data_IF_182873646630
#
_entry.id   IF_182873646630
#
_cell.length_a   1.000
_cell.length_b   1.000
_cell.length_c   1.000
_cell.angle_alpha   90.00
_cell.angle_beta   90.00
_cell.angle_gamma   90.00
#
_symmetry.space_group_name_H-M   'P 1'
#
loop_
_entity.id
_entity.type
_entity.pdbx_description
1 polymer ?
#
# COMPACT_ATOMS: atom_id res chain seq x y z
N UNK A 1 27.02 4.23 20.34
CA UNK A 1 26.22 3.60 19.96
C UNK A 1 25.13 4.85 19.01
N UNK A 2 24.91 5.01 18.29
CA UNK A 2 24.15 6.10 17.73
C UNK A 2 23.03 5.77 17.78
N UNK A 3 22.14 6.91 18.99
CA UNK A 3 20.62 6.37 19.08
C UNK A 3 20.00 6.65 17.77
N UNK A 4 19.80 5.75 16.84
CA UNK A 4 18.20 5.50 15.45
C UNK A 4 17.75 6.16 16.51
N UNK A 5 17.12 7.31 16.08
CA UNK A 5 15.75 7.30 15.81
C UNK A 5 14.99 6.71 15.38
N UNK A 6 13.76 5.85 15.91
CA UNK A 6 12.64 5.31 15.35
C UNK A 6 11.73 6.23 15.02
N UNK A 7 11.41 5.97 13.43
CA UNK A 7 10.18 6.64 13.44
C UNK A 7 8.89 6.05 12.77
N UNK A 8 8.06 6.52 12.57
CA UNK A 8 7.09 6.54 11.95
C UNK A 8 5.77 7.16 10.67
N UNK A 9 5.73 6.34 10.24
CA UNK A 9 5.03 6.80 8.53
C UNK A 9 3.07 6.42 8.61
N UNK A 10 1.90 7.33 8.41
CA UNK A 10 0.86 6.67 8.65
C UNK A 10 0.89 6.54 6.80
N UNK A 11 -0.20 5.34 7.01
CA UNK A 11 -0.60 4.72 5.45
C UNK A 11 -2.10 4.92 5.67
N UNK A 12 -2.65 5.20 6.60
CA UNK A 12 -4.15 5.40 6.65
C UNK A 12 -5.05 5.55 5.91
N UNK A 13 -4.67 6.78 5.04
CA UNK A 13 -4.98 7.34 3.73
C UNK A 13 -5.22 6.45 2.55
N UNK A 14 -4.11 5.86 2.54
CA UNK A 14 -3.73 4.44 1.09
C UNK A 14 -4.12 3.24 1.54
N UNK A 15 -2.82 2.30 2.22
CA UNK A 15 -2.88 1.14 2.43
C UNK A 15 -4.02 0.82 3.08
N UNK A 16 -4.02 1.58 4.75
CA UNK A 16 -5.24 1.03 5.51
C UNK A 16 -6.43 0.72 5.02
N UNK A 17 -7.20 2.13 4.52
CA UNK A 17 -8.37 2.82 3.68
C UNK A 17 -8.63 1.42 2.50
N UNK A 18 -7.40 1.12 1.97
CA UNK A 18 -7.59 0.09 0.69
C UNK A 18 -8.04 -1.11 1.41
N UNK A 19 -7.45 -1.54 2.22
CA UNK A 19 -7.48 -2.88 2.90
C UNK A 19 -8.80 -2.91 3.54
N UNK A 20 -9.49 -2.27 4.02
CA UNK A 20 -10.15 -1.93 5.35
C UNK A 20 -11.15 -1.68 4.16
N UNK A 21 -11.57 -0.81 3.83
CA UNK A 21 -12.56 0.08 3.07
C UNK A 21 -12.75 0.12 1.31
N UNK A 22 -11.87 -1.11 0.97
CA UNK A 22 -11.83 -1.19 -0.37
C UNK A 22 -11.82 0.08 -1.67
N UNK A 23 -10.94 1.21 -1.12
CA UNK A 23 -10.43 2.31 -1.57
C UNK A 23 -11.28 3.27 -1.93
N UNK A 24 -12.47 3.46 -1.08
CA UNK A 24 -13.71 4.10 -0.48
C UNK A 24 -13.13 5.37 -0.15
N UNK A 25 -12.09 5.49 0.25
CA UNK A 25 -11.82 7.18 0.73
C UNK A 25 -12.04 8.06 -0.33
N UNK A 26 -12.36 9.40 -0.30
CA UNK A 26 -12.37 10.39 -0.87
C UNK A 26 -11.53 11.45 -0.65
N UNK A 27 -11.38 12.54 -1.56
CA UNK A 27 -10.50 13.49 -1.21
C UNK A 27 -10.59 14.28 -0.31
N UNK A 28 -12.15 14.43 0.11
CA UNK A 28 -12.82 15.36 1.51
C UNK A 28 -12.98 14.49 2.30
N UNK A 29 -12.35 13.36 2.12
CA UNK A 29 -12.19 12.43 3.40
C UNK A 29 -10.65 12.56 3.81
N UNK A 30 -9.84 12.55 2.74
CA UNK A 30 -8.49 12.54 2.96
C UNK A 30 -8.44 13.57 4.20
N UNK A 31 -8.66 15.54 3.81
CA UNK A 31 -8.61 16.29 4.42
C UNK A 31 -9.12 16.62 5.61
N UNK A 32 -9.83 15.28 5.85
CA UNK A 32 -10.81 15.64 7.23
C UNK A 32 -9.45 15.42 8.56
N UNK A 33 -9.19 14.96 8.39
CA UNK A 33 -7.83 14.41 9.40
C UNK A 33 -6.70 15.18 9.63
N UNK A 34 -6.62 16.34 8.56
CA UNK A 34 -5.06 17.11 8.23
C UNK A 34 -4.66 17.36 9.52
N UNK A 35 -5.76 18.32 10.17
CA UNK A 35 -4.86 19.09 11.32
C UNK A 35 -4.51 18.46 12.43
N UNK A 36 -4.93 17.37 12.95
CA UNK A 36 -4.60 16.36 13.60
C UNK A 36 -3.35 15.33 13.59
N UNK A 37 -3.47 15.11 12.03
CA UNK A 37 -2.01 14.60 11.69
C UNK A 37 -0.89 15.35 11.18
N UNK A 38 -1.11 17.04 11.53
CA UNK A 38 -0.03 17.34 11.39
C UNK A 38 0.66 17.59 12.39
N UNK A 39 -0.04 17.66 13.50
CA UNK A 39 0.55 17.82 14.95
C UNK A 39 0.84 16.80 15.29
N UNK A 40 1.12 15.89 14.88
CA UNK A 40 1.26 14.37 15.65
C UNK A 40 2.56 13.59 16.05
N UNK A 41 3.78 14.69 14.83
CA UNK A 41 4.92 13.92 14.74
C UNK A 41 5.09 13.18 14.26
N UNK A 42 4.57 12.76 13.27
CA UNK A 42 5.25 12.02 12.02
C UNK A 42 6.06 12.11 11.16
N UNK A 43 6.90 11.32 10.69
CA UNK A 43 8.04 11.30 9.61
C UNK A 43 7.24 11.14 8.34
N UNK A 44 5.99 10.92 8.20
CA UNK A 44 5.17 11.06 6.96
C UNK A 44 4.08 10.56 6.99
N UNK A 45 3.14 11.15 5.88
CA UNK A 45 2.20 10.90 5.79
C UNK A 45 1.75 10.11 5.00
N UNK A 46 1.10 9.20 4.28
CA UNK A 46 1.36 8.59 2.72
C UNK A 46 -0.10 9.26 2.10
N UNK A 47 -0.35 9.46 0.95
CA UNK A 47 -1.59 10.49 0.09
C UNK A 47 -1.81 9.67 -0.79
N UNK A 48 -0.95 8.82 -1.58
CA UNK A 48 -1.01 8.35 -2.86
C UNK A 48 -0.58 7.11 -2.72
N UNK A 49 -1.13 5.66 -3.48
CA UNK A 49 -0.13 4.52 -3.53
C UNK A 49 -0.94 4.06 -5.37
N UNK A 50 -0.62 3.18 -5.32
CA UNK A 50 -1.37 2.36 -6.41
C UNK A 50 -2.57 1.95 -6.49
N UNK A 51 -3.03 1.42 -5.23
CA UNK A 51 -4.54 1.01 -5.56
C UNK A 51 -5.22 2.82 -4.89
N UNK A 52 -5.03 3.54 -4.86
CA UNK A 52 -5.51 4.74 -4.59
C UNK A 52 -5.66 5.97 -5.61
N UNK A 53 -4.64 5.41 -6.55
CA UNK A 53 -4.31 5.99 -7.90
C UNK A 53 -5.77 5.48 -8.55
N UNK A 54 -5.92 4.15 -8.87
CA UNK A 54 -6.96 3.69 -9.85
C UNK A 54 -8.17 4.06 -9.23
N UNK A 55 -8.51 3.97 -8.02
CA UNK A 55 -9.30 4.68 -7.13
C UNK A 55 -10.16 6.16 -7.24
N UNK A 56 -8.85 7.07 -7.54
CA UNK A 56 -9.13 8.50 -7.87
C UNK A 56 -9.79 8.24 -9.46
N UNK A 57 -8.96 7.90 -10.50
CA UNK A 57 -9.49 7.49 -11.32
C UNK A 57 -10.81 7.26 -11.52
N UNK A 58 -11.12 6.04 -11.04
CA UNK A 58 -12.81 5.75 -10.90
C UNK A 58 -13.81 6.53 -10.33
N UNK A 59 -13.46 7.83 -9.78
CA UNK A 59 -14.38 8.40 -9.20
C UNK A 59 -13.97 10.12 -9.82
N UNK A 60 -12.88 10.08 -10.96
CA UNK A 60 -13.07 11.41 -11.38
C UNK A 60 -12.41 12.06 -10.26
N UNK A 61 -11.88 12.00 -9.92
CA UNK A 61 -10.40 12.69 -8.92
C UNK A 61 -9.04 12.35 -9.70
N UNK A 62 -8.61 13.48 -9.38
CA UNK A 62 -7.50 13.99 -10.22
C UNK A 62 -5.90 13.57 -9.11
N UNK A 63 -5.62 12.51 -9.40
CA UNK A 63 -4.41 12.46 -8.27
C UNK A 63 -3.57 13.44 -7.97
N UNK A 64 -3.12 14.09 -9.03
CA UNK A 64 -1.82 15.23 -8.55
C UNK A 64 -2.78 16.79 -7.93
N UNK A 65 -3.96 16.17 -8.02
CA UNK A 65 -4.65 17.47 -7.24
C UNK A 65 -4.91 16.77 -6.16
N UNK A 66 -4.86 15.80 -5.47
CA UNK A 66 -5.08 15.06 -4.00
C UNK A 66 -3.68 15.24 -3.22
N UNK A 67 -2.75 15.41 -4.28
CA UNK A 67 -1.32 15.76 -3.20
C UNK A 67 -1.74 17.09 -2.91
N UNK A 68 -1.57 17.93 -3.95
CA UNK A 68 -1.60 19.59 -3.92
C UNK A 68 -2.64 19.33 -2.44
N UNK A 69 -4.19 18.99 -2.44
CA UNK A 69 -4.99 19.76 -1.36
C UNK A 69 -4.45 18.64 -0.32
N UNK A 70 -3.19 17.72 -0.23
CA UNK A 70 -2.84 16.82 1.04
C UNK A 70 -1.63 18.26 1.52
N UNK A 71 -0.98 18.99 0.85
CA UNK A 71 0.10 19.64 1.17
C UNK A 71 -0.41 20.53 1.45
N UNK A 72 -1.53 21.75 0.86
CA UNK A 72 -2.11 22.71 1.65
C UNK A 72 -2.54 22.62 3.53
N UNK A 73 -3.24 21.74 3.68
CA UNK A 73 -3.99 21.12 4.94
C UNK A 73 -2.79 20.04 5.85
N UNK A 74 -2.28 19.34 5.58
CA UNK A 74 -1.11 19.13 6.20
C UNK A 74 0.06 19.83 6.94
N UNK A 75 0.11 21.43 6.83
CA UNK A 75 1.00 21.62 7.22
C UNK A 75 2.72 21.42 6.83
N UNK A 76 3.34 20.72 7.79
CA UNK A 76 5.05 20.69 7.85
C UNK A 76 5.55 19.34 7.57
N UNK A 77 4.01 18.45 7.62
CA UNK A 77 4.34 16.71 7.82
C UNK A 77 5.25 16.54 6.67
N UNK A 78 5.48 15.42 6.38
CA UNK A 78 6.11 14.90 4.82
C UNK A 78 5.07 14.38 4.24
N UNK A 79 4.92 14.54 2.76
CA UNK A 79 3.92 13.90 2.20
C UNK A 79 4.53 12.57 1.29
N UNK A 80 4.07 11.52 1.53
CA UNK A 80 4.70 9.96 0.99
C UNK A 80 3.86 9.74 -0.19
N UNK A 81 4.37 8.92 -1.27
CA UNK A 81 3.45 8.26 -2.33
C UNK A 81 4.42 7.06 -2.48
N UNK A 82 3.70 5.95 -2.92
CA UNK A 82 4.44 4.90 -3.09
C UNK A 82 3.95 4.65 -4.64
N UNK A 83 5.00 4.40 -5.50
CA UNK A 83 5.11 4.65 -7.01
C UNK A 83 5.80 2.94 -7.43
N UNK A 84 4.75 2.27 -8.01
CA UNK A 84 4.95 0.85 -8.61
C UNK A 84 5.47 1.17 -9.71
N UNK A 85 6.73 0.57 -10.45
CA UNK A 85 7.43 0.71 -11.90
C UNK A 85 6.52 -0.40 -12.44
N UNK A 86 5.69 -1.19 -11.88
CA UNK A 86 5.14 -2.23 -12.82
C UNK A 86 3.32 -1.75 -12.83
N UNK A 87 3.07 -1.52 -14.22
CA UNK A 87 1.51 -1.29 -14.31
C UNK A 87 0.51 -1.71 -13.85
N UNK A 88 1.03 -3.24 -14.29
CA UNK A 88 -0.29 -4.20 -13.97
C UNK A 88 -1.05 -4.13 -15.12
N UNK A 89 -1.70 -3.61 -15.63
CA UNK A 89 -2.60 -3.77 -16.98
C UNK A 89 -2.24 -4.80 -17.91
N UNK A 90 -1.49 -5.22 -17.95
CA UNK A 90 -1.49 -6.61 -19.15
C UNK A 90 -1.44 -6.09 -20.37
N UNK A 91 -1.16 -4.80 -20.95
CA UNK A 91 -0.93 -4.43 -22.06
C UNK A 91 0.03 -3.81 -22.93
N UNK A 92 0.63 -4.61 -24.22
CA UNK A 92 2.07 -4.29 -24.86
C UNK A 92 2.12 -3.14 -24.53
N UNK A 93 3.50 -2.65 -23.33
CA UNK A 93 4.26 -1.72 -23.92
C UNK A 93 4.33 -1.13 -22.87
N UNK A 94 2.43 -0.96 -21.93
CA UNK A 94 2.07 -0.62 -21.40
C UNK A 94 2.67 -0.93 -19.71
N UNK A 95 2.93 -2.05 -19.59
CA UNK A 95 3.21 -2.82 -17.95
C UNK A 95 4.13 -2.71 -17.47
N UNK A 96 5.30 -1.63 -18.14
CA UNK A 96 6.10 -0.74 -17.34
C UNK A 96 6.60 0.22 -17.73
N UNK A 97 6.56 1.50 -16.54
CA UNK A 97 7.20 2.68 -16.79
C UNK A 97 8.09 3.00 -17.43
N UNK A 98 8.48 3.27 -18.21
CA UNK A 98 9.58 3.77 -19.67
C UNK A 98 10.39 4.89 -18.51
N UNK A 99 11.44 5.15 -18.88
CA UNK A 99 12.34 6.30 -18.66
C UNK A 99 11.30 7.58 -18.31
N UNK A 100 10.95 8.15 -20.02
CA UNK A 100 9.91 9.34 -19.65
C UNK A 100 8.99 9.54 -18.84
N UNK A 101 8.46 8.18 -18.58
CA UNK A 101 6.46 8.32 -17.96
C UNK A 101 7.39 8.09 -16.31
N UNK A 102 8.17 7.93 -15.83
CA UNK A 102 8.98 8.07 -14.49
C UNK A 102 9.88 9.66 -14.15
N UNK A 103 10.57 9.84 -15.10
CA UNK A 103 10.44 10.99 -14.67
C UNK A 103 9.86 12.28 -15.11
N UNK A 104 9.08 12.23 -15.71
CA UNK A 104 7.39 13.01 -15.90
C UNK A 104 6.39 12.85 -14.62
N UNK A 105 6.59 11.52 -13.74
CA UNK A 105 6.15 11.59 -13.03
C UNK A 105 6.00 11.97 -11.55
N UNK A 106 7.26 11.63 -11.42
CA UNK A 106 8.25 11.97 -10.19
C UNK A 106 8.06 13.66 -10.23
N UNK A 107 8.08 14.02 -11.25
CA UNK A 107 8.76 15.64 -11.31
C UNK A 107 7.34 16.24 -11.23
N UNK A 108 6.26 15.61 -11.79
CA UNK A 108 4.68 16.22 -11.32
C UNK A 108 4.13 16.23 -10.08
N UNK A 109 4.62 14.89 -9.26
CA UNK A 109 4.87 14.41 -7.93
C UNK A 109 5.07 15.55 -6.79
N UNK A 110 6.76 16.11 -7.20
CA UNK A 110 7.17 16.75 -6.50
C UNK A 110 6.94 18.16 -6.63
N UNK A 111 6.71 18.45 -8.05
CA UNK A 111 5.67 20.02 -7.93
C UNK A 111 4.45 20.25 -7.12
N UNK A 112 3.74 18.93 -7.26
CA UNK A 112 2.52 18.97 -6.56
C UNK A 112 2.43 19.33 -4.84
N UNK A 113 4.16 18.60 -4.75
CA UNK A 113 4.65 19.08 -3.36
C UNK A 113 4.56 17.76 -2.49
N UNK A 114 4.78 16.68 -2.55
CA UNK A 114 4.91 15.75 -2.36
C UNK A 114 6.49 15.70 -1.98
N UNK A 115 7.13 14.81 -0.76
CA UNK A 115 8.80 15.20 -0.32
C UNK A 115 9.34 13.30 -0.47
N UNK A 116 8.74 12.84 -0.56
CA UNK A 116 8.66 11.08 -0.15
C UNK A 116 8.56 10.74 -1.17
N UNK A 117 9.06 9.33 -2.02
CA UNK A 117 8.88 8.64 -2.66
C UNK A 117 9.09 7.32 -2.42
N UNK A 118 8.47 5.98 -1.99
CA UNK A 118 8.61 4.47 -2.58
C UNK A 118 8.84 3.77 -3.87
N UNK A 119 9.78 3.52 -4.00
CA UNK A 119 9.97 2.90 -5.61
C UNK A 119 9.69 1.49 -5.27
N UNK A 120 8.62 1.37 -5.94
CA UNK A 120 8.58 -0.28 -6.29
C UNK A 120 8.38 -0.98 -7.02
N UNK A 121 10.17 -2.04 -7.67
CA UNK A 121 9.65 -2.82 -8.59
C UNK A 121 9.70 -4.03 -8.41
N UNK A 122 8.68 -5.10 -8.43
CA UNK A 122 8.50 -6.01 -7.51
C UNK A 122 9.56 -7.19 -8.11
N UNK A 123 10.64 -7.34 -9.14
CA UNK A 123 10.90 -8.38 -9.56
C UNK A 123 12.93 -7.15 -9.46
N UNK A 124 12.31 -6.27 -8.88
CA UNK A 124 13.90 -5.92 -8.51
C UNK A 124 15.29 -5.33 -9.46
N UNK A 125 14.36 -5.14 -10.75
CA UNK A 125 14.99 -4.65 -11.89
C UNK A 125 15.85 -3.68 -11.81
N UNK A 126 17.28 -3.62 -11.62
CA UNK A 126 18.16 -2.66 -10.70
C UNK A 126 18.30 -1.82 -11.65
N UNK A 127 18.21 -1.78 -13.22
CA UNK A 127 18.32 -0.65 -14.55
C UNK A 127 17.06 0.37 -14.16
N UNK A 128 15.95 -0.17 -14.32
CA UNK A 128 15.12 0.65 -14.19
C UNK A 128 14.93 1.42 -12.77
N UNK A 129 15.25 0.93 -11.40
CA UNK A 129 15.41 0.94 -9.98
C UNK A 129 15.97 2.55 -10.24
N UNK A 130 17.27 1.94 -10.87
CA UNK A 130 18.22 3.37 -10.75
C UNK A 130 17.93 4.27 -11.08
N UNK A 131 17.40 4.29 -12.83
CA UNK A 131 16.78 5.30 -13.31
C UNK A 131 15.81 6.29 -12.62
N UNK A 132 14.98 5.27 -11.74
CA UNK A 132 13.91 6.00 -11.00
C UNK A 132 14.50 6.28 -9.90
N UNK A 133 15.24 6.11 -8.75
CA UNK A 133 15.78 6.81 -8.07
C UNK A 133 16.93 7.88 -8.03
N UNK A 134 17.58 7.91 -9.83
CA UNK A 134 18.06 9.17 -10.69
C UNK A 134 16.87 10.29 -10.58
N UNK A 135 15.81 9.87 -10.83
CA UNK A 135 14.52 11.02 -11.62
C UNK A 135 14.11 11.63 -10.11
N UNK A 136 13.96 10.95 -9.13
CA UNK A 136 13.35 11.03 -8.06
C UNK A 136 14.55 12.17 -7.34
N UNK A 137 15.57 11.55 -7.41
CA UNK A 137 16.88 12.36 -6.72
C UNK A 137 16.64 13.93 -7.81
N UNK A 138 16.72 13.82 -8.68
CA UNK A 138 16.51 14.80 -9.40
C UNK A 138 15.52 16.36 -9.39
N UNK A 139 14.25 15.46 -9.30
CA UNK A 139 13.12 16.24 -8.44
C UNK A 139 13.15 16.75 -7.41
N UNK A 140 14.26 16.22 -6.54
CA UNK A 140 14.40 16.78 -5.27
C UNK A 140 13.24 16.17 -4.14
N UNK A 141 12.97 14.81 -4.32
CA UNK A 141 12.09 13.59 -3.67
C UNK A 141 13.06 12.42 -3.13
N UNK A 142 13.08 12.59 -1.64
CA UNK A 142 13.61 11.63 -0.54
C UNK A 142 13.07 10.29 -1.03
N UNK A 143 14.18 9.52 -2.08
CA UNK A 143 14.00 8.17 -2.77
C UNK A 143 14.21 7.13 -1.95
N UNK A 144 13.30 6.03 -1.78
CA UNK A 144 12.67 4.94 -0.27
C UNK A 144 13.02 3.70 -1.43
N UNK A 145 14.08 2.80 -1.75
CA UNK A 145 13.91 1.51 -2.68
C UNK A 145 12.83 0.44 -1.65
N UNK A 146 12.34 0.11 -2.12
CA UNK A 146 11.01 -1.41 -1.77
C UNK A 146 11.94 -2.83 -2.27
N UNK A 147 12.48 -3.27 -0.97
CA UNK A 147 12.75 -4.64 -0.96
C UNK A 147 11.92 -5.39 -0.56
N UNK A 148 11.04 -6.03 -1.90
CA UNK A 148 10.18 -6.82 -1.76
C UNK A 148 9.72 -8.47 -0.68
N UNK A 149 9.64 -8.77 0.25
CA UNK A 149 10.19 -10.15 1.19
C UNK A 149 8.74 -11.18 0.78
N UNK A 150 8.85 -12.03 0.73
CA UNK A 150 8.78 -13.52 0.59
C UNK A 150 8.75 -14.49 1.28
N UNK A 151 8.14 -15.14 2.31
CA UNK A 151 8.79 -15.98 2.91
C UNK A 151 8.72 -17.93 2.06
N UNK A 152 10.03 -17.68 1.46
CA UNK A 152 10.10 -18.53 0.13
C UNK A 152 11.84 -19.49 0.96
N UNK A 153 11.82 -20.70 1.29
CA UNK A 153 13.04 -21.25 1.56
C UNK A 153 14.17 -21.16 0.58
N UNK A 154 14.26 -21.08 -0.65
CA UNK A 154 14.95 -20.67 -1.37
C UNK A 154 15.73 -19.11 -1.55
N UNK A 155 15.66 -18.50 -0.89
CA UNK A 155 15.80 -17.25 -1.00
C UNK A 155 16.69 -16.85 0.43
N UNK A 156 18.11 -16.79 0.71
CA UNK A 156 18.79 -16.83 2.06
C UNK A 156 19.06 -15.43 2.46
N UNK A 157 19.35 -15.19 3.36
CA UNK A 157 19.77 -13.58 4.06
C UNK A 157 20.64 -13.18 3.52
N UNK A 158 21.80 -13.87 2.96
CA UNK A 158 22.60 -13.47 2.04
C UNK A 158 22.28 -13.01 1.07
N UNK A 159 21.17 -13.00 0.40
CA UNK A 159 20.37 -12.70 -1.10
C UNK A 159 19.57 -11.41 -0.67
N UNK A 160 18.83 -11.89 0.35
CA UNK A 160 17.98 -10.15 1.01
C UNK A 160 19.84 -8.64 0.98
N UNK A 161 20.51 -9.44 1.71
CA UNK A 161 21.75 -8.71 2.00
C UNK A 161 22.19 -7.52 0.69
N UNK A 162 22.42 -8.80 -0.12
CA UNK A 162 23.10 -8.32 -1.51
C UNK A 162 21.67 -7.32 -2.40
N UNK A 163 20.74 -7.69 -2.36
CA UNK A 163 20.26 -6.89 -2.95
C UNK A 163 19.54 -5.57 -2.08
N UNK A 164 19.59 -5.42 -0.93
CA UNK A 164 19.77 -4.29 -0.46
C UNK A 164 20.73 -3.38 -0.56
N UNK A 165 21.89 -3.99 -0.74
CA UNK A 165 23.10 -3.11 -0.78
C UNK A 165 23.51 -2.91 -2.39
N UNK A 166 22.73 -3.31 -3.55
CA UNK A 166 22.48 -3.14 -4.40
C UNK A 166 21.58 -2.07 -4.97
N UNK A 167 20.38 -2.10 -3.78
CA UNK A 167 19.66 -0.89 -3.57
C UNK A 167 20.41 0.71 -3.32
N UNK A 168 20.97 0.30 -2.15
CA UNK A 168 21.83 1.45 -1.77
C UNK A 168 22.80 2.02 -3.38
N UNK A 169 23.74 0.88 -3.50
CA UNK A 169 24.61 1.60 -4.92
C UNK A 169 23.60 2.11 -5.77
N UNK A 170 22.72 1.65 -6.13
CA UNK A 170 21.57 2.55 -6.82
C UNK A 170 21.43 3.85 -7.18
N UNK A 171 21.58 4.31 -5.10
CA UNK A 171 20.99 5.61 -5.39
C UNK A 171 19.99 5.62 -4.01
N UNK A 172 19.75 4.54 -3.48
CA UNK A 172 18.51 5.05 -2.27
C UNK A 172 18.50 5.43 -1.51
N UNK A 173 17.87 6.73 -0.73
CA UNK A 173 18.38 7.29 0.05
C UNK A 173 17.64 6.28 1.40
N UNK A 174 17.06 5.32 1.53
CA UNK A 174 16.37 4.65 2.52
C UNK A 174 16.09 3.34 1.65
N UNK A 175 16.27 2.27 2.26
CA UNK A 175 15.69 0.86 2.05
C UNK A 175 14.85 0.38 3.14
N UNK A 176 13.79 0.05 2.29
CA UNK A 176 12.00 0.04 2.90
C UNK A 176 11.86 -2.02 2.60
N UNK A 177 12.27 -3.15 3.33
CA UNK A 177 11.46 -3.96 3.51
C UNK A 177 9.61 -4.03 3.50
N UNK A 178 9.47 -4.62 2.33
CA UNK A 178 8.24 -4.77 2.21
C UNK A 178 7.40 -6.26 2.28
N UNK A 179 7.28 -6.66 3.24
CA UNK A 179 6.75 -7.66 3.25
C UNK A 179 4.77 -7.37 3.04
N UNK A 180 3.99 -7.39 2.16
CA UNK A 180 2.84 -6.88 1.98
C UNK A 180 2.02 -8.00 2.35
N UNK A 181 2.15 -9.72 2.19
CA UNK A 181 1.67 -10.60 2.60
C UNK A 181 1.38 -10.62 4.13
N UNK A 182 1.75 -9.86 5.35
CA UNK A 182 2.39 -10.25 6.82
C UNK A 182 2.62 -11.74 6.54
N UNK A 183 3.75 -11.94 6.23
CA UNK A 183 4.06 -13.42 6.55
C UNK A 183 5.54 -13.04 7.46
N UNK A 184 6.36 -11.96 7.37
CA UNK A 184 7.13 -12.00 8.60
C UNK A 184 7.16 -12.67 10.04
N UNK A 185 7.93 -13.26 10.35
CA UNK A 185 7.65 -13.87 11.89
C UNK A 185 8.60 -13.30 12.99
N UNK A 186 8.46 -12.99 14.45
CA UNK A 186 9.53 -12.76 14.92
C UNK A 186 10.62 -13.43 14.89
N UNK A 187 10.78 -14.41 14.92
CA UNK A 187 12.12 -15.57 14.57
C UNK A 187 13.04 -14.88 13.13
N UNK A 188 11.96 -14.92 11.97
CA UNK A 188 12.45 -14.51 11.04
C UNK A 188 13.35 -12.73 10.96
N UNK A 189 12.72 -12.40 11.75
CA UNK A 189 13.15 -10.80 11.66
C UNK A 189 14.18 -10.84 12.65
N UNK A 190 14.36 -11.36 13.51
CA UNK A 190 15.82 -11.50 14.67
C UNK A 190 16.89 -12.25 13.47
N UNK A 191 16.63 -12.91 12.55
CA UNK A 191 17.57 -13.39 11.88
C UNK A 191 18.15 -12.41 10.42
N UNK A 192 16.81 -11.89 9.82
CA UNK A 192 17.06 -10.85 8.95
C UNK A 192 16.94 -9.84 8.92
N UNK A 193 17.08 -8.37 9.83
CA UNK A 193 17.19 -7.30 9.93
C UNK A 193 18.77 -6.94 10.27
N UNK A 194 19.82 -7.83 11.42
CA UNK A 194 20.64 -7.25 11.44
C UNK A 194 21.42 -7.42 10.36
N UNK A 195 21.29 -8.52 9.57
CA UNK A 195 21.76 -8.75 8.30
C UNK A 195 21.78 -7.81 7.24
N UNK A 196 20.46 -7.15 7.07
CA UNK A 196 20.09 -6.24 6.19
C UNK A 196 20.71 -4.20 6.97
N UNK A 197 20.72 -4.55 8.14
CA UNK A 197 21.46 -3.19 8.72
C UNK A 197 22.86 -2.95 8.71
N UNK A 198 23.36 -4.33 8.55
CA UNK A 198 24.75 -4.38 8.46
C UNK A 198 25.43 -4.50 6.56
N UNK A 199 25.00 -4.83 5.93
CA UNK A 199 24.51 -4.70 4.61
C UNK A 199 24.52 -3.08 4.25
N UNK A 200 23.54 -2.51 4.66
CA UNK A 200 23.10 -1.07 4.25
C UNK A 200 24.15 -0.02 4.96
N UNK A 201 25.23 -0.35 6.27
CA UNK A 201 25.37 0.39 6.67
C UNK A 201 25.05 1.64 7.56
N UNK A 202 25.31 3.13 6.94
CA UNK A 202 24.56 3.89 6.90
C UNK A 202 23.59 3.96 6.73
N UNK A 203 22.94 3.53 5.70
CA UNK A 203 21.69 3.70 4.73
C UNK A 203 19.98 3.35 6.05
N UNK A 204 19.55 4.16 6.13
CA UNK A 204 18.31 3.50 7.27
C UNK A 204 17.85 2.72 6.39
N UNK A 205 17.38 1.31 7.42
CA UNK A 205 16.07 0.41 7.33
C UNK A 205 14.81 0.83 7.55
N UNK A 206 14.09 0.95 6.86
CA UNK A 206 12.63 0.48 6.87
C UNK A 206 11.70 -0.38 7.03
N UNK A 207 10.52 -0.83 7.48
CA UNK A 207 9.76 -1.78 7.39
C UNK A 207 8.19 -1.28 7.50
N UNK A 208 7.86 -2.28 6.00
CA UNK A 208 6.31 -1.96 5.77
C UNK A 208 6.02 -3.67 6.28
N UNK A 209 4.71 -3.91 6.76
CA UNK A 209 4.55 -5.08 7.48
C UNK A 209 3.14 -4.98 7.83
N UNK A 210 2.16 -6.19 7.13
CA UNK A 210 0.83 -6.46 7.28
C UNK A 210 0.10 -7.76 8.04
N UNK A 211 -0.25 -7.38 8.93
CA UNK A 211 -1.31 -8.02 10.18
C UNK A 211 -1.91 -9.27 9.98
N UNK A 212 -2.12 -9.87 8.69
CA UNK A 212 -2.61 -10.95 7.81
C UNK A 212 -2.84 -12.08 9.18
N UNK A 213 -1.43 -12.43 9.57
CA UNK A 213 -0.80 -13.74 10.54
C UNK A 213 -1.06 -13.42 12.15
N UNK A 214 -2.01 -11.53 12.24
CA UNK A 214 -1.52 -11.33 13.95
C UNK A 214 -0.33 -11.22 13.74
N UNK A 215 0.65 -11.64 13.46
CA UNK A 215 2.73 -11.21 13.44
C UNK A 215 2.54 -10.24 13.40
N UNK A 216 2.12 -9.12 12.31
CA UNK A 216 2.91 -7.64 12.11
C UNK A 216 2.92 -6.55 12.93
N UNK A 217 2.13 -6.76 14.29
CA UNK A 217 2.48 -5.61 15.20
C UNK A 217 3.62 -6.24 16.30
N UNK A 218 4.01 -7.37 16.05
CA UNK A 218 5.21 -7.73 17.48
C UNK A 218 6.29 -7.84 16.68
N UNK A 219 6.37 -8.30 15.06
CA UNK A 219 7.42 -7.81 14.01
C UNK A 219 7.84 -6.06 14.50
N UNK A 220 6.73 -5.01 14.44
CA UNK A 220 6.77 -4.18 14.10
C UNK A 220 7.70 -3.52 15.95
N UNK A 221 7.00 -4.30 16.58
CA UNK A 221 7.38 -3.88 18.24
C UNK A 221 8.96 -4.15 18.09
N UNK A 222 9.54 -5.21 17.75
CA UNK A 222 10.83 -5.45 17.67
C UNK A 222 11.71 -4.98 16.87
N UNK A 223 11.15 -4.49 15.95
CA UNK A 223 11.91 -4.02 14.82
C UNK A 223 12.69 -2.97 14.80
N UNK A 224 12.49 -2.12 15.83
CA UNK A 224 13.33 -0.73 16.62
C UNK A 224 14.68 -1.70 17.02
N UNK A 225 14.36 -2.17 17.73
CA UNK A 225 15.32 -2.98 18.65
C UNK A 225 16.80 -4.24 17.81
N UNK A 226 15.62 -4.21 16.78
CA UNK A 226 17.19 -4.86 15.79
C UNK A 226 17.29 -4.03 14.79
N UNK A 227 17.59 -2.49 14.98
CA UNK A 227 18.35 -1.82 13.69
C UNK A 227 17.47 -0.75 12.76
N UNK A 228 15.62 -1.31 13.04
CA UNK A 228 15.27 -0.92 11.43
C UNK A 228 14.96 0.99 12.42
N UNK A 229 15.05 1.67 11.23
CA UNK A 229 14.60 3.30 11.51
C UNK A 229 13.36 3.81 11.18
N UNK A 230 12.73 3.08 10.89
CA UNK A 230 11.31 3.51 10.26
C UNK A 230 10.30 2.69 10.24
N UNK A 231 8.81 2.87 10.42
CA UNK A 231 8.06 1.64 10.38
C UNK A 231 6.57 2.29 9.76
N UNK A 232 5.83 2.06 8.65
CA UNK A 232 4.66 1.91 8.68
C UNK A 232 3.65 1.34 9.41
N UNK A 233 2.07 2.05 9.69
CA UNK A 233 1.51 2.11 10.52
C UNK A 233 0.47 2.58 9.91
N UNK A 234 -0.81 2.15 10.49
CA UNK A 234 -2.28 2.71 10.46
C UNK A 234 -3.29 2.94 11.90
N UNK A 235 -3.56 4.21 11.43
CA UNK A 235 -4.92 4.00 12.17
C UNK A 235 -5.45 3.05 12.92
N UNK A 236 -6.25 2.47 14.24
CA UNK A 236 -7.31 1.75 14.62
C UNK A 236 -8.44 1.46 13.71
N UNK A 237 -9.05 2.78 13.17
CA UNK A 237 -10.19 2.41 12.01
C UNK A 237 -9.92 1.75 10.75
N UNK A 238 -8.72 1.70 10.79
CA UNK A 238 -8.01 1.26 9.18
C UNK A 238 -6.76 -0.12 9.34
N UNK A 239 -6.13 -0.23 10.36
CA UNK A 239 -5.30 -1.43 10.65
C UNK A 239 -5.72 -2.37 10.92
N UNK A 240 -4.75 -3.16 11.36
CA UNK A 240 -4.78 -4.74 12.15
C UNK A 240 -5.35 -5.61 10.36
N UNK A 241 -5.88 -6.93 10.77
CA UNK A 241 -6.04 -7.76 9.50
C UNK A 241 -5.31 -7.72 8.64
N UNK A 242 -6.06 -7.24 7.29
CA UNK A 242 -5.68 -7.03 5.26
C UNK A 242 -4.15 -5.76 5.92
N UNK A 243 -4.37 -4.91 6.77
CA UNK A 243 -4.04 -3.45 7.03
C UNK A 243 -2.41 -3.93 7.81
N UNK A 244 -1.73 -2.57 7.78
CA UNK A 244 -0.60 -2.50 8.89
C UNK A 244 -0.71 -2.27 10.35
N UNK A 245 -0.20 -2.94 10.83
CA UNK A 245 0.19 -2.55 12.98
C UNK A 245 -0.87 -1.49 13.13
N UNK A 246 -1.08 -1.21 14.12
CA UNK A 246 -2.01 0.41 14.69
C UNK A 246 -0.59 1.07 15.55
N UNK A 247 -0.32 2.26 15.02
CA UNK A 247 0.33 3.14 15.83
C UNK A 247 0.16 3.63 16.75
N UNK A 248 -1.12 3.42 17.88
CA UNK A 248 -1.29 3.44 18.70
C UNK A 248 -1.25 2.94 20.03
N UNK A 249 -1.82 1.53 19.40
CA UNK A 249 -1.35 0.38 20.17
C UNK A 249 0.49 0.46 20.57
N UNK A 250 0.83 0.49 19.05
CA UNK A 250 2.71 0.24 19.21
C UNK A 250 3.45 1.36 20.35
N UNK A 251 2.94 2.44 20.34
CA UNK A 251 3.06 3.49 21.20
C UNK A 251 2.80 3.38 22.68
N UNK A 252 1.73 2.51 22.80
CA UNK A 252 1.24 2.16 24.51
C UNK A 252 2.50 1.34 24.92
N UNK A 253 3.01 0.30 24.10
CA UNK A 253 3.93 -0.61 24.57
C UNK A 253 5.51 0.02 24.76
N UNK A 254 5.82 0.46 23.13
CA UNK A 254 7.06 1.52 23.14
C UNK A 254 7.15 2.58 24.76
N UNK A 255 6.02 3.21 25.04
CA UNK A 255 6.18 4.37 26.34
C UNK A 255 6.84 3.60 27.69
N UNK A 256 6.37 2.63 27.61
CA UNK A 256 6.78 1.40 28.88
C UNK A 256 8.35 0.79 28.60
N UNK A 257 8.59 0.38 27.51
CA UNK A 257 9.72 -0.24 27.61
C UNK A 257 11.22 0.46 27.24
N UNK A 258 10.35 1.92 26.35
CA UNK A 258 11.58 2.52 25.31
C UNK A 258 11.12 4.21 26.18
N UNK A 259 11.18 4.51 27.44
CA UNK A 259 10.87 5.70 27.63
C UNK A 259 12.14 6.65 27.35
N UNK A 260 12.75 6.48 26.26
CA UNK A 260 14.05 7.27 25.41
C UNK A 260 13.63 7.45 24.15
N UNK A 261 12.49 7.14 23.51
CA UNK A 261 11.73 7.28 22.23
C UNK A 261 11.21 8.49 22.66
N UNK A 262 11.53 9.56 21.15
CA UNK A 262 10.64 10.63 20.71
C UNK A 262 9.73 10.25 19.76
N UNK A 263 8.73 10.26 20.49
CA UNK A 263 6.73 8.94 19.96
C UNK A 263 6.43 10.10 19.47
N UNK A 264 5.49 9.69 18.53
CA UNK A 264 4.33 10.65 17.84
C UNK A 264 3.30 10.91 18.63
N UNK A 265 2.55 12.48 19.37
CA UNK A 265 2.08 11.75 20.16
C UNK A 265 0.55 11.25 20.01
N UNK A 266 0.11 10.75 20.85
CA UNK A 266 -0.78 9.92 20.91
C UNK A 266 -2.28 10.42 20.99
N UNK A 267 -2.52 11.57 21.91
CA UNK A 267 -3.80 12.56 21.79
C UNK A 267 -4.23 13.07 20.13
N UNK A 268 -3.05 13.46 19.47
CA UNK A 268 -3.43 13.58 18.08
C UNK A 268 -3.47 12.29 17.43
N UNK A 269 -3.05 11.35 17.12
CA UNK A 269 -3.02 10.48 16.76
C UNK A 269 -4.32 9.95 16.96
N UNK A 270 -5.51 10.00 18.40
CA UNK A 270 -6.68 9.26 18.56
C UNK A 270 -7.99 10.38 17.92
N UNK A 271 -7.31 11.58 18.35
CA UNK A 271 -8.42 12.84 17.53
C UNK A 271 -7.86 12.78 16.00
N UNK A 272 -7.13 11.99 15.11
CA UNK A 272 -7.38 11.65 13.79
C UNK A 272 -8.54 10.28 13.51
N UNK A 273 -8.00 9.58 14.66
CA UNK A 273 -8.49 8.32 14.11
C UNK A 273 -10.35 8.35 14.76
N UNK A 274 -10.39 9.32 15.52
CA UNK A 274 -11.93 9.85 15.96
C UNK A 274 -12.48 9.80 14.75
N UNK A 275 -11.74 10.80 13.73
CA UNK A 275 -12.63 11.65 12.45
C UNK A 275 -12.28 10.22 11.48
N UNK A 276 -11.75 9.51 11.34
CA UNK A 276 -11.52 8.21 10.54
C UNK A 276 -13.25 7.68 10.93
N UNK A 277 -13.01 6.93 11.95
CA UNK A 277 -14.06 6.58 12.70
C UNK A 277 -15.51 7.20 12.48
N UNK A 278 -16.05 8.66 13.14
CA UNK A 278 -17.10 9.01 12.30
C UNK A 278 -17.50 8.90 10.37
N UNK A 279 -16.37 9.17 9.88
CA UNK A 279 -16.14 8.70 8.29
C UNK A 279 -16.93 7.31 8.33
N UNK A 280 -16.24 6.57 8.92
CA UNK A 280 -16.64 5.06 8.62
C UNK A 280 -18.38 4.84 9.11
N UNK A 281 -18.78 5.51 9.95
CA UNK A 281 -19.89 5.28 10.76
C UNK A 281 -20.89 6.19 9.65
N UNK A 282 -20.16 6.92 9.03
CA UNK A 282 -21.91 8.18 8.28
C UNK A 282 -22.20 7.66 7.26
N UNK A 283 -20.85 6.63 6.46
CA UNK A 283 -21.08 6.58 5.16
C UNK A 283 -21.14 4.71 5.31
N UNK A 284 -21.29 4.27 6.29
CA UNK A 284 -21.60 2.53 6.59
C UNK A 284 -19.99 1.61 6.33
N UNK A 285 -19.13 2.21 5.95
CA UNK A 285 -17.24 1.42 6.20
C UNK A 285 -17.51 0.21 7.39
N UNK A 286 -17.05 -0.83 6.69
CA UNK A 286 -16.34 -1.69 7.52
C UNK A 286 -15.42 -0.94 8.75
N UNK A 287 -15.70 -1.93 10.15
CA UNK A 287 -14.76 -1.90 11.11
C UNK A 287 -13.67 -2.40 10.94
N UNK A 288 -12.83 -2.09 11.40
CA UNK A 288 -10.93 -2.68 11.33
C UNK A 288 -11.19 -3.77 12.07
N UNK A 289 -10.89 -5.06 11.87
CA UNK A 289 -10.82 -5.94 13.31
C UNK A 289 -9.44 -6.93 12.42
N UNK A 290 -8.74 -7.41 13.72
CA UNK A 290 -7.85 -8.02 13.63
C UNK A 290 -8.16 -9.69 13.23
N UNK A 291 -7.17 -10.37 12.39
CA UNK A 291 -7.89 -11.59 12.07
C UNK A 291 -7.18 -12.99 12.52
N UNK A 292 -7.83 -13.63 12.58
CA UNK A 292 -6.71 -14.60 13.42
C UNK A 292 -6.12 -15.21 12.78
N UNK A 293 -4.65 -15.85 13.63
CA UNK A 293 -3.75 -16.37 12.42
C UNK A 293 -4.13 -17.53 11.79
N UNK A 294 -3.77 -17.54 10.44
CA UNK A 294 -4.09 -18.55 9.75
C UNK A 294 -2.94 -19.03 8.62
N UNK A 295 -2.34 -20.54 8.66
CA UNK A 295 -1.49 -20.47 8.11
C UNK A 295 -1.51 -20.92 6.34
N UNK A 296 -2.72 -20.67 6.26
CA UNK A 296 -3.02 -20.75 4.57
C UNK A 296 -2.50 -19.55 4.28
N UNK A 297 -2.22 -17.90 4.82
CA UNK A 297 -1.09 -17.04 4.29
C UNK A 297 -0.01 -17.53 4.21
N UNK A 298 0.45 -18.05 4.68
CA UNK A 298 1.91 -18.62 4.51
C UNK A 298 2.25 -19.12 3.09
N UNK A 299 0.82 -20.46 2.87
CA UNK A 299 1.00 -21.13 1.03
C UNK A 299 0.81 -20.19 0.24
N UNK A 300 -0.67 -19.46 0.75
CA UNK A 300 -0.88 -18.33 -0.78
C UNK A 300 0.07 -17.19 -1.05
N UNK A 301 0.43 -16.72 0.52
CA UNK A 301 0.98 -15.35 0.37
C UNK A 301 0.53 -14.09 0.00
N UNK A 302 -0.88 -13.89 -0.07
CA UNK A 302 -1.65 -12.97 -0.85
C UNK A 302 -1.92 -11.74 -0.27
N UNK A 303 -1.49 -10.36 -0.66
CA UNK A 303 -1.25 -8.96 -0.01
C UNK A 303 -2.73 -8.65 0.71
N UNK A 304 -2.97 -7.64 1.38
CA UNK A 304 -4.08 -7.67 2.37
C UNK A 304 -5.50 -7.27 1.11
N UNK A 305 -5.14 -6.48 0.45
CA UNK A 305 -6.68 -5.85 -0.04
C UNK A 305 -7.18 -7.22 -1.26
N UNK A 306 -6.11 -8.43 -1.93
CA UNK A 306 -6.41 -9.50 -2.41
C UNK A 306 -6.65 -10.71 -1.68
N UNK A 307 -6.08 -10.71 -0.44
CA UNK A 307 -6.78 -11.43 -0.01
C UNK A 307 -8.45 -11.06 0.63
N UNK A 308 -8.06 -10.27 1.38
CA UNK A 308 -9.45 -9.80 1.62
C UNK A 308 -10.82 -10.00 0.19
N UNK A 309 -10.25 -9.47 -0.39
CA UNK A 309 -11.63 -9.83 -2.19
C UNK A 309 -11.29 -11.15 -2.09
N UNK A 310 -10.30 -12.26 -2.28
CA UNK A 310 -10.26 -13.42 -2.76
C UNK A 310 -11.64 -14.89 -1.53
N UNK A 311 -11.27 -14.01 -0.25
CA UNK A 311 -12.25 -14.33 1.05
C UNK A 311 -13.62 -13.73 0.48
N UNK A 312 -14.11 -12.50 0.39
CA UNK A 312 -15.29 -12.08 -0.09
C UNK A 312 -15.55 -13.33 -1.32
N UNK A 313 -14.67 -13.54 -2.37
CA UNK A 313 -15.10 -14.36 -3.48
C UNK A 313 -15.72 -15.60 -3.34
N UNK A 314 -14.64 -16.73 -2.76
CA UNK A 314 -15.03 -17.31 -2.36
C UNK A 314 -16.54 -17.54 -1.16
N UNK A 315 -16.52 -17.04 -0.35
CA UNK A 315 -17.81 -16.76 0.15
C UNK A 315 -19.03 -16.66 -0.56
N UNK A 316 -18.90 -15.45 -1.39
CA UNK A 316 -20.13 -15.05 -2.03
C UNK A 316 -20.35 -16.75 -3.02
N UNK A 317 -19.28 -17.35 -3.24
CA UNK A 317 -19.83 -18.88 -4.36
C UNK A 317 -19.91 -19.78 -3.54
N UNK A 318 -20.32 -19.69 -1.89
CA UNK A 318 -20.34 -20.42 -0.88
C UNK A 318 -19.71 -22.03 -0.36
N UNK A 319 -18.31 -21.77 -1.63
CA UNK A 319 -17.26 -22.37 -1.26
C UNK A 319 -16.05 -22.27 0.13
N UNK A 320 -16.39 -21.63 1.25
CA UNK A 320 -15.71 -20.66 2.37
C UNK A 320 -15.38 -22.32 2.97
N UNK A 321 -15.11 -23.33 2.64
CA UNK A 321 -14.82 -24.70 3.27
C UNK A 321 -13.35 -25.05 2.34
N UNK A 322 -13.53 -24.71 0.99
CA UNK A 322 -13.15 -24.93 -0.14
C UNK A 322 -11.20 -24.17 0.14
N UNK A 323 -11.72 -22.81 1.50
CA UNK A 323 -10.54 -22.12 1.07
C UNK A 323 -9.36 -22.55 1.08
N UNK A 324 -8.70 -23.54 1.67
CA UNK A 324 -7.06 -24.03 1.72
C UNK A 324 -7.06 -24.86 0.55
N UNK A 325 -7.91 -25.41 -0.41
CA UNK A 325 -7.70 -25.92 -1.81
C UNK A 325 -7.59 -24.68 -2.61
N UNK A 326 -7.98 -23.38 -2.43
CA UNK A 326 -8.02 -22.15 -2.99
C UNK A 326 -6.97 -21.51 -2.90
N UNK A 327 -6.31 -21.98 -1.77
CA UNK A 327 -4.57 -21.22 -1.10
C UNK A 327 -3.62 -22.40 -2.14
N UNK A 328 -3.51 -23.63 -1.44
CA UNK A 328 -2.96 -24.49 -2.67
C UNK A 328 -2.45 -24.11 -3.79
N UNK A 329 -4.00 -23.93 -4.99
CA UNK A 329 -4.08 -23.60 -6.10
C UNK A 329 -3.25 -22.46 -6.58
N UNK A 330 -2.77 -21.14 -5.52
CA UNK A 330 -2.27 -20.15 -5.38
C UNK A 330 -0.80 -20.20 -5.52
N UNK A 331 -0.82 -21.15 -4.35
CA UNK A 331 0.88 -21.10 -4.48
C UNK A 331 1.52 -22.31 -5.37
N UNK A 332 0.46 -23.51 -6.55
CA UNK A 332 0.65 -24.08 -7.69
C UNK A 332 1.38 -22.88 -8.36
N UNK A 333 0.38 -21.88 -8.31
CA UNK A 333 0.39 -21.48 -10.01
C UNK A 333 1.47 -20.06 -9.57
N UNK A 334 1.99 -19.64 -8.33
CA UNK A 334 2.93 -19.23 -7.81
C UNK A 334 4.22 -19.78 -8.83
N UNK A 335 4.07 -21.09 -8.17
CA UNK A 335 5.61 -21.96 -8.34
C UNK A 335 5.96 -21.75 -10.20
N UNK A 336 4.56 -22.47 -10.73
CA UNK A 336 4.87 -22.73 -11.87
C UNK A 336 4.98 -21.20 -12.59
N UNK A 337 5.07 -19.85 -12.05
CA UNK A 337 5.42 -18.29 -12.86
C UNK A 337 6.94 -17.91 -12.18
N UNK A 338 7.14 -18.89 -11.69
CA UNK A 338 8.67 -18.39 -11.17
C UNK A 338 9.29 -18.18 -9.81
N UNK A 339 7.59 -18.43 -9.30
CA UNK A 339 7.64 -17.83 -7.68
C UNK A 339 7.69 -16.16 -7.44
N UNK A 340 7.43 -15.26 -8.50
CA UNK A 340 7.28 -13.58 -8.76
C UNK A 340 7.28 -13.38 -6.86
N UNK A 341 7.59 -11.96 -6.23
CA UNK A 341 7.04 -11.77 -5.08
C UNK A 341 5.42 -11.33 -5.08
N UNK A 342 4.93 -11.59 -4.42
CA UNK A 342 3.33 -11.62 -3.92
C UNK A 342 3.40 -10.02 -3.63
N UNK A 343 3.57 -9.03 -4.91
CA UNK A 343 3.39 -8.02 -4.55
C UNK A 343 2.11 -7.69 -6.15
N UNK A 344 1.85 -6.06 -6.03
CA UNK A 344 1.34 -6.13 -7.59
C UNK A 344 2.21 -5.50 -8.26
N UNK A 345 1.91 -6.20 -9.47
CA UNK A 345 0.70 -6.65 -10.23
C UNK A 345 0.20 -8.67 -10.25
N UNK A 346 1.71 -9.22 -9.75
CA UNK A 346 1.75 -10.51 -9.92
C UNK A 346 0.45 -10.98 -8.79
N UNK A 347 0.30 -10.49 -7.65
CA UNK A 347 -0.24 -11.40 -6.60
C UNK A 347 -1.61 -11.19 -6.83
N UNK A 348 -2.18 -9.84 -7.55
CA UNK A 348 -3.65 -10.41 -8.29
C UNK A 348 -4.04 -11.05 -9.57
N UNK A 349 -2.71 -10.71 -10.38
CA UNK A 349 -3.23 -12.27 -11.46
C UNK A 349 -2.75 -13.45 -10.77
N UNK A 350 -2.13 -14.03 -10.42
CA UNK A 350 -2.40 -15.13 -9.68
C UNK A 350 -3.40 -15.44 -9.17
N UNK A 351 -3.93 -14.73 -8.10
CA UNK A 351 -5.25 -15.28 -7.40
C UNK A 351 -5.99 -14.70 -8.37
N UNK A 352 -6.45 -14.50 -9.87
CA UNK A 352 -7.22 -14.51 -10.53
C UNK A 352 -7.03 -15.55 -11.19
N UNK A 353 -6.11 -15.97 -12.00
CA UNK A 353 -5.59 -17.41 -12.44
C UNK A 353 -6.34 -18.34 -11.44
N UNK A 354 -5.73 -18.36 -10.06
CA UNK A 354 -6.29 -19.32 -9.01
C UNK A 354 -7.76 -19.65 -9.18
N UNK A 355 -8.24 -18.80 -9.36
CA UNK A 355 -9.79 -18.52 -9.30
C UNK A 355 -10.66 -19.60 -10.70
N UNK A 356 -9.89 -19.00 -11.97
CA UNK A 356 -10.24 -19.55 -12.94
C UNK A 356 -10.28 -21.33 -12.81
N UNK A 357 -9.43 -21.49 -12.37
CA UNK A 357 -8.48 -22.89 -12.14
C UNK A 357 -9.93 -23.97 -11.25
N UNK A 358 -9.90 -23.06 -9.99
CA UNK A 358 -10.70 -23.04 -8.49
C UNK A 358 -12.38 -23.48 -9.74
N UNK A 359 -13.09 -22.37 -10.24
CA UNK A 359 -14.29 -22.45 -10.62
C UNK A 359 -14.14 -23.47 -12.03
N UNK A 360 -13.37 -24.27 -12.47
CA UNK A 360 -13.05 -25.54 -12.81
C UNK A 360 -13.09 -25.27 -14.56
N UNK A 361 -12.62 -24.06 -14.81
CA UNK A 361 -11.75 -24.20 -16.19
C UNK A 361 -10.50 -25.31 -16.47
N UNK A 362 -10.29 -25.60 -17.27
CA UNK A 362 -8.98 -26.77 -17.63
C UNK A 362 -7.59 -25.29 -17.13
N UNK A 363 -6.96 -26.35 -16.66
CA UNK A 363 -5.31 -25.29 -16.06
C UNK A 363 -4.91 -24.73 -17.15
N UNK A 364 -4.69 -23.16 -17.32
CA UNK A 364 -4.47 -22.40 -18.27
C UNK A 364 -4.81 -22.45 -19.14
N UNK A 365 -6.18 -22.38 -19.51
CA UNK A 365 -7.05 -22.74 -20.91
C UNK A 365 -7.22 -21.26 -21.14
N UNK A 366 -7.32 -20.83 -20.40
CA UNK A 366 -7.32 -19.37 -20.28
C UNK A 366 -6.35 -18.47 -19.76
N UNK A 367 -5.22 -17.56 -19.88
CA UNK A 367 -3.97 -16.76 -18.92
C UNK A 367 -4.15 -15.65 -19.28
N UNK A 368 -3.93 -15.46 -17.87
CA UNK A 368 -4.15 -14.13 -17.58
C UNK A 368 -3.17 -12.90 -18.32
N UNK A 369 -3.44 -11.87 -18.79
CA UNK A 369 -2.82 -10.93 -19.59
C UNK A 369 -1.34 -10.50 -18.81
N UNK A 370 -1.24 -10.27 -17.47
CA UNK A 370 -0.23 -10.11 -16.22
C UNK A 370 1.07 -11.41 -16.41
N UNK A 371 0.26 -12.76 -16.18
CA UNK A 371 0.95 -14.04 -16.19
C UNK A 371 1.54 -14.17 -17.50
N UNK A 372 0.64 -13.77 -18.58
CA UNK A 372 1.43 -14.10 -20.19
C UNK A 372 2.38 -12.90 -20.67
N UNK A 373 2.34 -11.81 -19.71
CA UNK A 373 3.02 -11.24 -19.81
C UNK A 373 4.83 -11.13 -19.37
N UNK A 374 4.71 -12.21 -17.71
CA UNK A 374 5.49 -12.31 -17.09
C UNK A 374 6.29 -13.08 -18.05
N UNK A 375 5.44 -14.76 -18.06
CA UNK A 375 6.14 -15.88 -19.32
C UNK A 375 6.90 -15.41 -20.31
N UNK A 376 6.89 -13.87 -21.21
CA UNK A 376 7.61 -13.03 -22.45
C UNK A 376 8.60 -12.31 -21.57
N UNK A 377 8.73 -12.41 -20.16
CA UNK A 377 10.09 -11.86 -20.11
C UNK A 377 9.82 -10.33 -19.75
N UNK A 378 8.76 -9.81 -20.08
CA UNK A 378 8.84 -8.20 -20.38
C UNK A 378 8.67 -7.67 -19.15
N UNK A 379 8.84 -8.04 -17.75
CA UNK A 379 9.24 -7.35 -16.78
C UNK A 379 10.71 -7.30 -15.92
N UNK A 380 11.04 -8.54 -16.91
CA UNK A 380 12.75 -8.93 -15.86
C UNK A 380 12.77 -9.87 -15.46
N UNK A 381 13.58 -10.82 -14.91
CA UNK A 381 13.69 -11.75 -14.18
C UNK A 381 13.12 -12.09 -12.85
N UNK A 382 12.20 -13.47 -12.70
CA UNK A 382 12.03 -14.06 -11.48
C UNK A 382 13.13 -14.81 -11.13
N UNK A 383 13.08 -15.37 -9.85
CA UNK A 383 13.63 -15.98 -9.28
C UNK A 383 13.69 -17.65 -9.10
N UNK A 384 12.45 -18.08 -9.63
CA UNK A 384 12.95 -19.50 -9.83
C UNK A 384 12.55 -19.76 -11.17
N UNK A 385 11.80 -21.06 -11.13
CA UNK A 385 11.99 -22.00 -12.75
C UNK A 385 10.79 -21.40 -13.13
N UNK A 386 10.31 -20.83 -14.48
CA UNK A 386 9.00 -20.68 -15.45
C UNK A 386 9.08 -21.84 -15.54
N UNK A 387 7.39 -22.74 -15.86
CA UNK A 387 7.14 -23.42 -16.86
C UNK A 387 7.33 -23.61 -17.94
N UNK A 388 8.35 -24.66 -18.37
CA UNK A 388 8.92 -24.43 -20.07
C UNK A 388 7.55 -24.95 -21.23
N UNK A 389 6.43 -25.70 -20.75
CA UNK A 389 5.35 -26.07 -21.94
C UNK A 389 4.61 -24.35 -21.77
N UNK A 390 4.49 -23.30 -20.72
CA UNK A 390 3.84 -22.29 -20.87
C UNK A 390 4.50 -21.68 -21.35
N UNK A 391 6.07 -21.38 -21.36
CA UNK A 391 6.72 -20.30 -21.94
C UNK A 391 6.88 -20.87 -23.83
N UNK A 392 6.48 -21.94 -24.06
CA UNK A 392 6.69 -22.66 -25.47
C UNK A 392 5.28 -22.16 -25.99
N UNK A 393 4.31 -22.12 -25.62
CA UNK A 393 3.30 -21.52 -26.19
C UNK A 393 2.67 -20.35 -26.29
N UNK A 394 3.17 -19.60 -25.17
CA UNK A 394 3.16 -17.88 -25.31
C UNK A 394 4.19 -17.70 -26.32
N UNK A 395 5.21 -18.03 -26.35
CA UNK A 395 6.71 -18.04 -27.50
C UNK A 395 5.90 -18.05 -28.95
N UNK A 396 5.29 -19.19 -29.08
CA UNK A 396 4.45 -19.39 -30.55
C UNK A 396 3.19 -18.78 -30.85
N UNK A 397 2.46 -17.79 -29.80
CA UNK A 397 1.57 -16.51 -29.93
C UNK A 397 2.70 -15.37 -30.28
N UNK A 398 3.31 -15.01 -29.74
CA UNK A 398 4.50 -13.93 -30.39
C UNK A 398 4.73 -13.75 -31.43
N UNK A 399 4.70 -15.23 -32.65
CA UNK A 399 5.03 -14.84 -33.51
C UNK A 399 4.06 -14.71 -34.83
N UNK A 400 2.84 -14.69 -34.34
CA UNK A 400 1.92 -14.22 -35.17
C UNK A 400 1.16 -12.92 -34.65
N UNK A 401 1.50 -11.72 -33.67
CA UNK A 401 1.01 -10.61 -33.31
C UNK A 401 2.59 -9.53 -33.49
N UNK A 402 2.25 -9.02 -34.59
CA UNK A 402 3.00 -8.05 -34.86
C UNK A 402 3.55 -6.79 -33.84
N UNK A 403 4.82 -6.44 -33.48
CA UNK A 403 5.16 -5.78 -32.19
C UNK A 403 4.45 -4.46 -32.32
N UNK A 404 3.64 -4.02 -31.58
CA UNK A 404 3.18 -2.45 -31.45
C UNK A 404 4.47 -1.93 -31.36
N UNK A 405 4.69 -0.80 -31.78
CA UNK A 405 5.81 0.26 -31.37
C UNK A 405 5.62 0.54 -29.72
N UNK A 406 6.50 1.00 -29.22
CA UNK A 406 6.55 0.92 -27.90
C UNK A 406 5.86 2.71 -28.00
N UNK A 407 5.14 3.13 -27.40
CA UNK A 407 3.94 4.15 -27.16
C UNK A 407 4.33 4.86 -26.42
N UNK A 408 5.74 5.01 -26.02
CA UNK A 408 7.04 5.97 -25.54
C UNK A 408 7.26 6.91 -25.84
N UNK A 409 7.67 6.57 -27.13
CA UNK A 409 8.50 7.62 -27.87
C UNK A 409 7.82 8.69 -28.59
N UNK A 410 6.65 8.66 -27.92
CA UNK A 410 5.68 9.81 -28.64
C UNK A 410 5.48 10.67 -26.98
N UNK A 411 6.06 10.14 -26.12
CA UNK A 411 5.60 10.49 -24.53
C UNK A 411 6.39 12.10 -24.64
N UNK A 412 5.46 13.23 -24.22
CA UNK A 412 6.42 14.30 -23.60
C UNK A 412 6.17 14.90 -21.96
N UNK A 413 7.58 14.47 -21.71
CA UNK A 413 7.70 14.60 -20.11
C UNK A 413 6.74 15.44 -19.40
N UNK A 414 6.83 16.68 -19.99
CA UNK A 414 6.09 17.64 -19.63
C UNK A 414 4.59 18.11 -20.12
N UNK A 415 3.81 17.04 -20.49
CA UNK A 415 2.38 16.81 -20.84
C UNK A 415 1.88 15.90 -19.12
N UNK A 416 1.45 16.41 -18.76
CA UNK A 416 0.94 16.29 -17.18
C UNK A 416 -0.36 15.11 -17.38
N UNK A 417 -1.10 15.19 -18.52
CA UNK A 417 -2.14 14.83 -18.73
C UNK A 417 -1.90 13.41 -19.16
N UNK A 418 -0.55 13.15 -20.28
CA UNK A 418 0.16 12.12 -21.06
C UNK A 418 0.68 11.06 -19.55
N UNK A 419 1.62 11.73 -18.93
CA UNK A 419 2.17 11.22 -18.04
C UNK A 419 1.29 10.42 -17.41
N UNK A 420 0.08 11.21 -17.19
CA UNK A 420 -0.68 10.14 -16.03
C UNK A 420 -1.57 9.06 -16.91
N UNK A 421 -2.34 9.60 -17.99
CA UNK A 421 -2.39 8.14 -19.04
C UNK A 421 -1.61 6.90 -19.06
N UNK A 422 -0.43 7.27 -18.87
CA UNK A 422 1.00 6.60 -19.30
C UNK A 422 0.80 5.15 -17.92
N UNK A 423 0.84 6.11 -16.69
CA UNK A 423 1.07 5.49 -15.44
C UNK A 423 -0.89 4.92 -15.00
N UNK A 424 -1.34 5.41 -14.93
CA UNK A 424 -2.92 4.72 -14.96
C UNK A 424 -3.06 3.30 -16.20
N UNK A 425 -2.33 3.59 -16.77
CA UNK A 425 -2.71 2.94 -18.27
C UNK A 425 -3.69 2.99 -19.24
N UNK A 426 -4.90 3.57 -19.23
CA UNK A 426 -6.02 4.25 -19.54
C UNK A 426 -5.66 5.52 -20.60
N UNK A 427 -6.13 5.54 -21.48
CA UNK A 427 -6.77 6.79 -22.05
C UNK A 427 -6.87 7.65 -21.31
N UNK A 428 -7.16 8.76 -20.70
CA UNK A 428 -7.68 9.53 -19.76
C UNK A 428 -8.16 10.62 -20.91
N UNK A 429 -9.71 10.64 -21.32
CA UNK A 429 -9.89 11.99 -21.29
C UNK A 429 -9.75 12.97 -19.84
N UNK A 430 -9.12 13.90 -20.18
CA UNK A 430 -8.13 14.82 -18.85
C UNK A 430 -9.75 14.68 -17.57
N UNK A 431 -8.55 14.22 -16.82
CA UNK A 431 -9.57 14.06 -15.56
C UNK A 431 -9.70 15.44 -14.95
N UNK A 432 -11.45 16.14 -14.48
CA UNK A 432 -10.93 17.47 -14.54
C UNK A 432 -10.48 18.17 -12.84
N UNK A 433 -9.39 18.94 -12.84
CA UNK A 433 -9.25 19.73 -11.34
C UNK A 433 -10.48 20.40 -10.88
N UNK A 434 -10.94 19.92 -9.49
CA UNK A 434 -11.97 20.49 -8.67
C UNK A 434 -11.56 21.33 -8.45
N UNK A 435 -12.36 23.03 -8.64
CA UNK A 435 -12.47 24.06 -8.07
C UNK A 435 -12.70 24.14 -6.41
N UNK A 436 -13.30 23.31 -5.59
CA UNK A 436 -13.66 23.52 -4.46
C UNK A 436 -14.12 22.32 -3.72
N UNK A 437 -12.44 21.63 -3.33
CA UNK A 437 -12.51 20.48 -2.26
C UNK A 437 -13.41 20.93 -1.19
N UNK A 438 -13.83 20.41 0.04
CA UNK A 438 -14.28 21.29 1.14
C UNK A 438 -13.66 19.80 1.75
N UNK A 439 -13.12 19.62 3.15
CA UNK A 439 -12.99 18.88 3.91
C UNK A 439 -14.13 18.15 4.22
N UNK A 440 -13.89 16.53 4.57
CA UNK A 440 -15.15 15.93 4.59
C UNK A 440 -15.56 16.81 6.25
N UNK A 441 -16.65 16.87 6.46
CA UNK A 441 -17.45 17.01 7.77
C UNK A 441 -17.44 16.05 8.90
N UNK A 442 -16.63 16.02 9.51
CA UNK A 442 -16.76 14.48 10.59
C UNK A 442 -17.06 15.69 12.05
N UNK A 443 -18.15 14.89 12.18
CA UNK A 443 -18.77 15.37 13.82
C UNK A 443 -17.85 14.87 14.75
N UNK A 444 -17.67 15.59 16.09
CA UNK A 444 -16.86 15.35 16.68
C UNK A 444 -17.66 14.04 18.00
N UNK A 445 -17.01 13.32 18.46
CA UNK A 445 -17.14 12.08 19.33
C UNK A 445 -18.95 12.11 19.92
N UNK A 446 -18.86 13.59 20.16
CA UNK A 446 -19.77 14.22 21.00
C UNK A 446 -21.06 14.37 20.30
N UNK A 447 -21.29 14.89 19.41
CA UNK A 447 -21.67 15.06 18.21
C UNK A 447 -22.76 13.73 17.31
N UNK A 448 -21.98 13.02 16.83
CA UNK A 448 -21.94 11.14 16.89
C UNK A 448 -22.86 10.80 17.48
N UNK A 449 -22.69 10.59 18.74
CA UNK A 449 -23.46 10.16 20.09
C UNK A 449 -24.37 10.91 19.84
N UNK A 450 -24.69 11.76 20.01
CA UNK A 450 -25.92 13.23 20.60
C UNK A 450 -26.69 12.73 19.28
N UNK A 451 -26.45 13.09 17.99
CA UNK A 451 -27.04 11.93 16.82
C UNK A 451 -27.32 10.98 16.72
N UNK A 452 -26.71 9.68 16.82
CA UNK A 452 -26.92 8.49 17.34
C UNK A 452 -28.00 8.40 18.71
N UNK A 453 -28.14 9.11 19.65
CA UNK A 453 -29.34 9.26 20.59
C UNK A 453 -30.61 9.67 20.26
N UNK A 454 -30.37 10.45 18.93
CA UNK A 454 -31.86 11.68 18.32
C UNK A 454 -32.19 10.53 17.68
N UNK A 455 -31.41 9.68 17.02
CA UNK A 455 -32.04 8.83 15.59
C UNK A 455 -32.98 7.77 16.43
N UNK A 456 -32.03 7.39 18.04
CA UNK A 456 -32.97 5.97 18.69
C UNK A 456 -33.68 6.59 19.20
N UNK A 457 -34.06 7.59 19.96
CA UNK A 457 -34.74 8.32 20.71
C UNK A 457 -36.13 8.64 20.30
N UNK A 458 -36.97 9.21 18.88
CA UNK A 458 -37.38 9.40 18.03
C UNK A 458 -38.52 10.47 18.21
N UNK A 459 -38.91 10.41 19.84
CA UNK A 459 -39.78 11.15 20.47
C UNK A 459 -39.64 12.42 21.60
N UNK A 460 -38.14 12.39 21.58
CA UNK A 460 -37.41 13.72 22.23
C UNK A 460 -37.58 15.15 21.41
N UNK A 461 -38.47 15.69 22.24
CA UNK A 461 -37.71 17.41 21.71
C UNK A 461 -36.82 17.75 21.35
N UNK A 462 -35.72 17.56 22.88
CA UNK A 462 -34.46 18.22 23.37
C UNK A 462 -33.61 17.01 24.07
N UNK A 463 -32.32 16.97 23.43
CA UNK A 463 -30.99 16.28 23.83
C UNK A 463 -30.06 16.78 24.63
N UNK A 464 -29.57 16.76 26.12
CA UNK A 464 -28.40 17.37 26.46
C UNK A 464 -27.40 16.46 26.82
N UNK A 465 -26.05 16.93 26.12
CA UNK A 465 -25.05 16.09 26.79
C UNK A 465 -24.19 16.70 27.56
N UNK A 466 -23.71 16.22 28.57
CA UNK A 466 -22.86 17.09 29.49
C UNK A 466 -21.42 15.98 29.46
N UNK A 467 -20.14 16.61 29.35
CA UNK A 467 -18.76 15.92 29.27
C UNK A 467 -18.16 16.70 29.97
N UNK A 468 -16.95 16.24 30.46
CA UNK A 468 -15.61 17.64 31.00
C UNK A 468 -15.25 18.58 30.00
N UNK A 469 -15.72 19.81 29.93
CA UNK A 469 -15.12 20.74 29.16
C UNK A 469 -16.14 20.96 27.59
N UNK A 470 -16.86 20.00 27.74
CA UNK A 470 -18.22 20.01 26.14
C UNK A 470 -20.09 19.94 26.85
N UNK A 471 -20.28 20.70 26.40
CA UNK A 471 -22.00 20.72 26.58
C UNK A 471 -22.87 20.86 25.23
N UNK A 472 -23.43 19.93 25.05
CA UNK A 472 -24.32 19.96 23.72
C UNK A 472 -25.40 20.01 23.55
N UNK A 473 -26.25 21.13 23.27
CA UNK A 473 -27.70 21.11 23.09
C UNK A 473 -28.42 20.94 21.93
N UNK A 474 -29.14 20.16 21.75
CA UNK A 474 -29.68 19.59 20.49
C UNK A 474 -31.35 19.90 20.80
N UNK A 475 -31.84 20.86 20.23
CA UNK A 475 -33.48 20.46 19.59
C UNK A 475 -33.95 20.47 18.90
N UNK A 476 -34.65 19.38 19.19
CA UNK A 476 -35.68 19.44 17.11
C UNK A 476 -36.48 20.52 16.66
N UNK A 477 -36.15 21.08 15.76
CA UNK A 477 -37.04 21.76 15.12
C UNK A 477 -38.49 21.18 14.81
N UNK A 478 -39.77 21.41 15.09
CA UNK A 478 -41.03 21.33 15.25
C UNK A 478 -41.23 20.87 13.89
#
# INVERSE_FOLDING_TARGET
>A
MSSHRLTFTDTSLTDGQAAVWAGALDDRMLLAPAGALSSSGLAAVEVLSPAVLDECLARDEHPLQRVELARRHYGSVPLRATVNLLTGHGRPGADVLGPTAIDGWLSALAAAGLQQVVLLDPLLELARLKAALESASTAGLTAIAALPYAADDGVSDETYAQRAASLVAAGAARVMLRDESGVLTPDRAHDLFPTLVAALGSTPLDLHTRCHTALGTVVALEAGGLGVSGIDTALPSVANGASLPSLPSLIRVLQREHRHLDLPDLDSLLAADAILADIADQEGFPAAAAWPFDLATYVHQLPGEVAADVRQAVRERGRWADLHEFAAECAAVRREMGSPPMVAPFARAIAEQAMCHFDGEQRYESLRPVLRRLLQGAYGTVDGDLRTDLQARVGSLLSSESSSPTVEADLEADDEDAVLAWVAGVTIATVPRRADVVPYEALTPYESLARGLLERAGRYATLSVHAPGVRIHLQQEG
#
